data_IF_844200171600
#
_entry.id   IF_844200171600
#
_cell.length_a   1.000
_cell.length_b   1.000
_cell.length_c   1.000
_cell.angle_alpha   90.00
_cell.angle_beta   90.00
_cell.angle_gamma   90.00
#
_symmetry.space_group_name_H-M   'P 1'
#
loop_
_entity.id
_entity.type
_entity.pdbx_description
1 polymer ?
#
# COMPACT_ATOMS: atom_id res chain seq x y z
N UNK A 1 -7.68 27.71 -41.41
CA UNK A 1 -9.40 27.43 -41.70
C UNK A 1 -9.15 26.41 -42.43
N UNK A 2 -10.02 25.37 -42.22
CA UNK A 2 -10.67 24.13 -42.88
C UNK A 2 -9.37 23.01 -43.20
N UNK A 3 -9.15 21.73 -42.12
CA UNK A 3 -10.37 21.21 -41.83
C UNK A 3 -11.06 20.61 -42.92
N UNK A 4 -10.61 19.29 -43.67
CA UNK A 4 -11.23 18.08 -43.92
C UNK A 4 -10.81 17.21 -43.67
N UNK A 5 -12.08 15.79 -43.03
CA UNK A 5 -11.95 14.73 -42.48
C UNK A 5 -13.09 14.03 -43.96
N UNK A 6 -12.01 12.94 -44.16
CA UNK A 6 -13.38 11.75 -44.44
C UNK A 6 -12.86 10.38 -44.07
N UNK A 7 -13.94 9.76 -43.55
CA UNK A 7 -14.41 7.91 -43.04
C UNK A 7 -14.93 7.46 -44.27
N UNK A 8 -14.87 6.22 -44.42
CA UNK A 8 -16.24 5.30 -44.74
C UNK A 8 -15.07 3.68 -45.05
N UNK A 9 -15.45 3.10 -44.88
CA UNK A 9 -17.05 2.59 -43.98
C UNK A 9 -16.96 0.66 -44.23
N UNK A 10 -17.14 0.53 -43.06
CA UNK A 10 -17.25 -1.17 -42.88
C UNK A 10 -17.59 -1.90 -43.82
N UNK A 11 -17.44 -3.54 -44.23
CA UNK A 11 -18.34 -4.66 -44.75
C UNK A 11 -17.57 -5.92 -43.79
N UNK A 12 -18.62 -6.77 -43.05
CA UNK A 12 -18.37 -7.84 -42.33
C UNK A 12 -18.97 -8.99 -43.42
N UNK A 13 -18.33 -10.02 -43.11
CA UNK A 13 -19.53 -11.52 -43.09
C UNK A 13 -18.47 -12.56 -42.91
N UNK A 14 -19.92 -13.67 -42.64
CA UNK A 14 -18.53 -14.70 -41.96
C UNK A 14 -19.07 -16.31 -42.90
N UNK A 15 -18.34 -17.12 -42.27
CA UNK A 15 -18.53 -18.30 -42.10
C UNK A 15 -18.37 -20.09 -43.36
N UNK A 16 -17.78 -20.83 -43.14
CA UNK A 16 -17.57 -22.15 -43.05
C UNK A 16 -17.64 -23.04 -44.43
N UNK A 17 -16.67 -24.24 -43.51
CA UNK A 17 -16.43 -25.62 -44.10
C UNK A 17 -15.55 -25.52 -45.42
N UNK A 18 -14.12 -26.36 -45.71
CA UNK A 18 -13.93 -27.97 -44.79
C UNK A 18 -13.38 -28.88 -45.51
N UNK A 19 -12.23 -29.13 -45.75
CA UNK A 19 -11.74 -30.21 -46.30
C UNK A 19 -9.80 -30.65 -45.30
N UNK A 20 -10.00 -32.16 -45.37
CA UNK A 20 -8.64 -32.37 -44.54
C UNK A 20 -7.34 -32.85 -45.27
N UNK A 21 -6.26 -32.65 -45.51
CA UNK A 21 -5.78 -34.16 -45.08
C UNK A 21 -4.22 -33.26 -44.27
N UNK A 22 -3.75 -34.86 -44.03
CA UNK A 22 -2.24 -35.15 -43.72
C UNK A 22 -1.12 -34.63 -43.53
N UNK A 23 -0.15 -34.25 -42.56
CA UNK A 23 0.62 -34.67 -42.33
C UNK A 23 1.43 -34.00 -41.11
N UNK A 24 2.11 -35.20 -40.30
CA UNK A 24 2.79 -35.31 -39.23
C UNK A 24 4.11 -34.46 -39.28
N UNK A 25 4.35 -33.28 -38.85
CA UNK A 25 6.12 -33.16 -38.38
C UNK A 25 5.85 -32.62 -37.08
N UNK A 26 5.63 -32.90 -35.76
CA UNK A 26 6.17 -32.59 -34.51
C UNK A 26 7.06 -31.94 -34.75
N UNK A 27 7.40 -30.37 -34.86
CA UNK A 27 8.26 -29.50 -34.22
C UNK A 27 8.33 -28.72 -32.77
N UNK A 28 8.78 -29.62 -32.03
CA UNK A 28 8.36 -29.46 -30.47
C UNK A 28 9.13 -27.97 -30.32
N UNK A 29 8.47 -26.42 -30.54
CA UNK A 29 8.85 -25.63 -29.96
C UNK A 29 9.15 -25.60 -28.12
N UNK A 30 9.64 -26.38 -27.74
CA UNK A 30 9.92 -25.82 -26.35
C UNK A 30 11.05 -24.74 -26.52
N UNK A 31 10.79 -23.97 -27.10
CA UNK A 31 11.72 -22.48 -26.13
C UNK A 31 12.02 -23.13 -24.67
N UNK A 32 13.01 -23.88 -24.57
CA UNK A 32 13.70 -23.81 -22.95
C UNK A 32 14.19 -22.40 -23.41
N UNK A 33 13.58 -20.94 -22.30
CA UNK A 33 14.36 -20.27 -22.27
C UNK A 33 15.77 -20.39 -21.05
N UNK A 34 16.28 -20.59 -22.14
CA UNK A 34 18.55 -20.49 -21.86
C UNK A 34 18.56 -19.75 -20.59
N UNK A 35 18.19 -19.91 -19.33
CA UNK A 35 18.46 -19.42 -17.96
C UNK A 35 19.74 -18.92 -18.14
N UNK A 36 20.50 -18.22 -18.75
CA UNK A 36 22.18 -17.87 -18.73
C UNK A 36 22.17 -17.36 -16.88
N UNK A 37 23.17 -18.08 -16.86
CA UNK A 37 23.20 -17.76 -15.01
C UNK A 37 24.01 -16.71 -15.01
N UNK A 38 23.63 -16.13 -14.43
CA UNK A 38 24.76 -14.46 -14.24
C UNK A 38 26.08 -14.43 -13.94
N UNK A 39 27.01 -14.15 -14.82
CA UNK A 39 28.40 -14.02 -14.38
C UNK A 39 27.99 -12.51 -13.30
N UNK A 40 28.30 -12.50 -12.01
CA UNK A 40 27.96 -11.79 -10.92
C UNK A 40 28.78 -11.22 -10.80
N UNK A 41 30.12 -9.93 -11.48
CA UNK A 41 30.57 -9.66 -10.56
C UNK A 41 29.78 -8.38 -10.08
N UNK A 42 29.70 -8.34 -8.64
CA UNK A 42 29.09 -7.47 -7.63
C UNK A 42 29.41 -6.30 -8.45
N UNK A 43 28.44 -5.19 -8.48
CA UNK A 43 28.21 -3.81 -8.99
C UNK A 43 28.45 -2.73 -7.42
N UNK A 44 28.07 -3.52 -6.54
CA UNK A 44 28.42 -2.71 -5.22
C UNK A 44 29.70 -2.79 -4.54
N UNK A 45 30.49 -1.39 -4.33
CA UNK A 45 31.07 -0.95 -3.46
C UNK A 45 32.00 -2.11 -2.41
N UNK A 46 32.74 -3.04 -2.75
CA UNK A 46 32.99 -3.72 -1.16
C UNK A 46 33.39 -2.53 0.16
N UNK A 47 33.89 -1.67 -0.17
CA UNK A 47 35.01 -0.79 1.18
C UNK A 47 33.47 0.14 1.26
N UNK A 48 32.47 0.29 0.76
CA UNK A 48 31.13 0.99 1.19
C UNK A 48 29.88 -0.09 1.92
N UNK A 49 30.07 -1.45 1.48
CA UNK A 49 29.70 -2.99 2.40
C UNK A 49 30.35 -3.07 3.51
N UNK A 50 31.19 -2.72 3.29
CA UNK A 50 32.34 -3.24 4.81
C UNK A 50 31.90 -2.15 5.50
N UNK A 51 31.64 -0.85 5.25
CA UNK A 51 31.51 0.26 6.04
C UNK A 51 30.25 -0.08 7.15
N UNK A 52 29.27 -0.39 6.09
CA UNK A 52 27.81 -0.67 6.43
C UNK A 52 27.35 -1.95 7.49
N UNK A 53 28.07 -3.23 7.08
CA UNK A 53 27.87 -4.71 7.71
C UNK A 53 28.00 -4.26 9.13
N UNK A 54 29.18 -3.77 9.69
CA UNK A 54 29.04 -3.88 11.07
C UNK A 54 27.99 -2.92 12.04
N UNK A 55 27.19 -2.14 10.96
CA UNK A 55 26.00 -1.37 11.92
C UNK A 55 25.21 -2.30 12.01
N UNK A 56 24.47 -2.56 10.66
CA UNK A 56 23.32 -3.48 10.54
C UNK A 56 23.51 -4.64 11.23
N UNK A 57 24.88 -5.47 11.74
CA UNK A 57 25.00 -6.36 12.18
C UNK A 57 24.64 -6.14 13.72
N UNK A 58 24.69 -5.00 14.42
CA UNK A 58 24.57 -4.38 15.75
C UNK A 58 23.39 -4.34 15.70
N UNK A 59 22.37 -3.85 14.97
CA UNK A 59 20.87 -3.40 14.68
C UNK A 59 20.46 -4.68 14.81
N UNK A 60 20.61 -5.62 13.83
CA UNK A 60 20.30 -6.98 14.26
C UNK A 60 20.38 -7.66 15.52
N UNK A 61 21.44 -7.87 16.54
CA UNK A 61 21.85 -8.16 17.54
C UNK A 61 21.23 -7.22 18.48
N UNK A 62 20.68 -5.76 18.42
CA UNK A 62 20.29 -5.62 19.83
C UNK A 62 18.54 -6.01 19.20
N UNK A 63 17.79 -6.37 18.36
CA UNK A 63 16.86 -6.04 18.10
C UNK A 63 16.55 -7.95 18.52
N UNK A 64 17.21 -8.65 18.49
CA UNK A 64 17.69 -10.27 18.69
C UNK A 64 18.39 -10.58 19.37
N UNK A 65 19.09 -10.63 20.62
CA UNK A 65 20.44 -11.22 21.08
C UNK A 65 21.03 -12.48 20.90
N UNK A 66 19.94 -13.23 20.80
CA UNK A 66 20.11 -14.76 20.55
C UNK A 66 19.83 -14.86 18.85
N UNK A 67 20.42 -14.14 18.15
CA UNK A 67 20.90 -14.21 16.90
C UNK A 67 22.47 -13.72 16.52
N UNK A 68 22.96 -13.22 17.52
CA UNK A 68 23.91 -13.31 17.42
C UNK A 68 25.24 -14.64 16.63
N UNK A 69 25.80 -13.71 15.71
CA UNK A 69 27.44 -15.40 15.30
C UNK A 69 27.60 -15.01 14.19
N UNK A 70 28.13 -15.56 12.94
CA UNK A 70 29.00 -15.24 12.46
C UNK A 70 28.15 -15.00 10.95
N UNK A 71 28.54 -13.89 10.75
CA UNK A 71 27.28 -13.56 9.41
C UNK A 71 28.68 -13.64 7.90
N UNK A 72 27.58 -14.49 6.90
CA UNK A 72 28.08 -15.36 5.63
C UNK A 72 27.89 -14.63 4.22
N UNK A 73 28.15 -14.19 3.78
CA UNK A 73 27.74 -14.03 2.32
C UNK A 73 26.89 -14.99 1.29
N UNK A 74 25.84 -15.08 1.38
CA UNK A 74 24.45 -15.86 0.40
C UNK A 74 24.45 -15.62 -0.95
N UNK A 75 24.16 -14.73 -1.29
CA UNK A 75 23.91 -13.60 -2.48
C UNK A 75 25.07 -12.59 -2.58
N UNK A 76 25.44 -12.67 -4.26
CA UNK A 76 25.38 -11.92 -4.20
C UNK A 76 25.54 -10.89 -6.00
N UNK A 77 24.68 -9.90 -6.25
CA UNK A 77 24.23 -9.65 -7.52
C UNK A 77 24.57 -8.32 -7.41
N UNK A 78 24.55 -7.28 -8.78
CA UNK A 78 24.45 -6.43 -8.90
C UNK A 78 23.36 -5.63 -8.50
N UNK A 79 22.81 -6.17 -8.10
CA UNK A 79 21.34 -5.19 -7.23
C UNK A 79 21.65 -5.35 -5.86
N UNK A 80 21.93 -6.35 -4.79
CA UNK A 80 21.99 -6.32 -4.08
C UNK A 80 22.84 -7.77 -3.51
N UNK A 81 23.75 -7.81 -2.34
CA UNK A 81 24.41 -8.34 -1.49
C UNK A 81 23.17 -8.77 -0.27
N UNK A 82 23.20 -10.28 -0.11
CA UNK A 82 22.85 -11.03 1.18
C UNK A 82 23.24 -11.94 1.65
N UNK A 83 23.43 -11.58 3.14
CA UNK A 83 24.24 -11.85 4.62
C UNK A 83 23.15 -13.18 4.89
N UNK A 84 23.94 -14.03 5.69
CA UNK A 84 23.03 -15.03 6.32
C UNK A 84 24.11 -14.80 7.75
N UNK A 85 23.02 -14.45 8.78
CA UNK A 85 23.14 -14.64 10.24
C UNK A 85 21.96 -15.43 10.83
N UNK A 86 22.28 -16.33 11.32
CA UNK A 86 21.93 -17.69 11.76
C UNK A 86 20.67 -17.48 10.84
N UNK A 87 19.39 -17.76 11.38
CA UNK A 87 18.24 -17.39 10.95
C UNK A 87 17.73 -16.02 10.20
N UNK A 88 18.39 -14.79 10.22
CA UNK A 88 18.26 -13.97 9.48
C UNK A 88 18.85 -13.63 8.28
N UNK A 89 18.48 -12.89 7.45
CA UNK A 89 18.84 -12.48 6.44
C UNK A 89 19.36 -11.05 6.28
N UNK A 90 20.35 -10.78 6.45
CA UNK A 90 21.09 -8.73 6.22
C UNK A 90 20.87 -8.46 4.61
N UNK A 91 20.27 -7.62 4.35
CA UNK A 91 20.47 -7.09 2.85
C UNK A 91 20.91 -5.90 2.54
N UNK A 92 22.12 -5.90 1.77
CA UNK A 92 22.28 -4.56 1.29
C UNK A 92 22.01 -3.97 0.00
N UNK A 93 21.88 -3.21 -0.63
CA UNK A 93 20.77 -2.93 -1.88
C UNK A 93 22.31 -1.87 -2.47
N UNK A 94 22.05 -1.87 -3.55
CA UNK A 94 23.29 -0.74 -4.21
C UNK A 94 22.38 0.49 -4.06
N UNK A 95 21.09 0.91 -4.02
CA UNK A 95 20.16 2.23 -4.00
C UNK A 95 20.84 3.19 -2.87
N UNK A 96 21.28 3.84 -2.71
CA UNK A 96 21.24 4.64 -1.23
C UNK A 96 20.46 5.06 -0.87
N UNK A 97 19.26 5.10 -1.75
CA UNK A 97 17.67 5.44 -1.28
C UNK A 97 17.29 4.37 -0.76
N UNK A 98 17.59 3.11 -0.59
CA UNK A 98 17.74 1.93 0.05
C UNK A 98 18.09 1.76 1.25
N UNK A 99 19.23 2.67 1.48
CA UNK A 99 19.81 2.52 2.78
C UNK A 99 18.97 2.49 4.21
N UNK A 100 17.77 3.28 4.31
CA UNK A 100 16.70 2.99 5.51
C UNK A 100 16.04 1.70 5.08
N UNK A 101 16.25 1.36 4.21
CA UNK A 101 15.10 -0.12 3.65
C UNK A 101 15.89 -1.15 4.01
N UNK A 102 17.18 -1.51 3.85
CA UNK A 102 18.35 -1.93 4.16
C UNK A 102 18.55 -2.36 5.42
N UNK A 103 18.26 -1.54 6.64
CA UNK A 103 18.47 -1.69 7.68
C UNK A 103 17.02 -1.86 8.74
N UNK A 104 16.03 -1.99 7.52
CA UNK A 104 14.37 -2.47 7.90
C UNK A 104 14.36 -3.69 7.62
N UNK A 105 14.85 -4.54 6.47
CA UNK A 105 14.93 -5.97 6.38
C UNK A 105 15.38 -6.97 6.90
N UNK A 106 15.13 -6.57 8.18
CA UNK A 106 15.77 -7.71 8.72
C UNK A 106 14.95 -9.13 9.06
N UNK A 107 14.65 -9.68 7.86
CA UNK A 107 14.10 -10.78 7.60
C UNK A 107 14.21 -12.19 8.31
N UNK A 108 13.83 -12.46 9.25
CA UNK A 108 13.25 -13.68 10.50
C UNK A 108 13.07 -14.95 9.01
N UNK A 109 14.04 -16.04 9.16
CA UNK A 109 13.67 -16.60 7.98
C UNK A 109 12.93 -18.23 8.30
N UNK A 110 12.00 -17.62 9.19
CA UNK A 110 11.30 -19.11 9.70
C UNK A 110 10.04 -19.07 8.94
N UNK A 111 10.00 -19.99 7.97
CA UNK A 111 9.14 -20.48 6.76
C UNK A 111 8.56 -19.66 5.35
N UNK A 112 9.73 -19.58 4.81
CA UNK A 112 8.30 -18.93 3.14
C UNK A 112 9.10 -18.88 2.18
N UNK A 113 10.38 -19.46 1.85
CA UNK A 113 11.53 -19.75 0.27
C UNK A 113 10.52 -20.33 -0.38
N UNK A 114 9.21 -20.81 -0.47
CA UNK A 114 8.60 -21.03 -1.65
C UNK A 114 7.32 -20.63 -2.08
N UNK A 115 6.98 -19.52 -0.97
CA UNK A 115 5.72 -18.32 -1.02
C UNK A 115 5.82 -17.31 -1.97
N UNK A 116 7.26 -16.36 -1.96
CA UNK A 116 7.57 -15.54 -2.54
C UNK A 116 7.68 -15.28 -3.56
N UNK A 117 6.77 -15.94 -5.04
CA UNK A 117 7.16 -16.05 -6.33
C UNK A 117 6.40 -15.31 -7.23
N UNK A 118 7.14 -14.54 -8.45
CA UNK A 118 6.83 -14.24 -9.13
C UNK A 118 4.85 -14.22 -9.67
N UNK A 119 5.17 -15.58 -9.53
CA UNK A 119 3.11 -16.21 -9.48
C UNK A 119 2.51 -16.12 -8.20
N UNK A 120 3.22 -15.58 -7.14
CA UNK A 120 2.06 -15.33 -6.47
C UNK A 120 1.57 -13.43 -6.69
N UNK A 121 2.55 -12.89 -7.05
CA UNK A 121 2.27 -11.90 -7.82
C UNK A 121 1.16 -11.52 -8.72
N UNK A 122 1.56 -12.18 -9.80
CA UNK A 122 0.59 -12.71 -10.80
C UNK A 122 -0.44 -13.00 -10.25
N UNK A 123 -0.82 -13.91 -9.50
CA UNK A 123 -2.25 -14.55 -8.54
C UNK A 123 -2.89 -13.23 -8.00
N UNK A 124 -2.26 -12.28 -7.27
CA UNK A 124 -2.41 -11.20 -6.80
C UNK A 124 -3.16 -9.75 -7.46
N UNK A 125 -2.52 -10.15 -8.18
CA UNK A 125 -2.92 -8.88 -9.72
C UNK A 125 -3.95 -9.48 -10.36
N UNK A 126 -4.53 -10.75 -10.46
CA UNK A 126 -4.90 -11.09 -11.32
C UNK A 126 -6.45 -11.25 -10.64
N UNK A 127 -6.28 -11.66 -8.86
CA UNK A 127 -7.43 -11.82 -8.20
C UNK A 127 -8.42 -10.15 -8.03
N UNK A 128 -6.87 -9.43 -7.59
CA UNK A 128 -7.64 -7.87 -7.54
C UNK A 128 -8.26 -7.28 -9.22
N UNK A 129 -7.81 -8.00 -9.80
CA UNK A 129 -8.85 -7.26 -10.98
C UNK A 129 -10.07 -8.11 -11.86
N UNK A 130 -10.38 -9.41 -10.98
CA UNK A 130 -11.70 -9.76 -11.15
C UNK A 130 -12.65 -9.69 -9.91
N UNK A 131 -11.89 -8.65 -8.70
CA UNK A 131 -13.16 -7.91 -7.77
C UNK A 131 -13.76 -7.09 -8.08
N UNK A 132 -13.55 -6.56 -9.79
CA UNK A 132 -14.39 -5.33 -10.00
C UNK A 132 -14.36 -4.10 -8.93
N UNK A 133 -12.92 -3.94 -8.47
CA UNK A 133 -12.84 -3.03 -7.71
C UNK A 133 -12.09 -2.19 -8.78
N UNK A 134 -11.97 -0.96 -9.56
CA UNK A 134 -11.38 -0.18 -10.50
C UNK A 134 -10.36 0.71 -9.50
N UNK A 135 -10.41 0.69 -8.10
CA UNK A 135 -9.15 1.44 -7.84
C UNK A 135 -8.20 1.18 -7.65
N UNK A 136 -8.33 -0.27 -6.94
CA UNK A 136 -7.26 -1.51 -6.57
C UNK A 136 -6.42 -2.04 -7.61
N UNK A 137 -6.90 -2.16 -9.06
CA UNK A 137 -6.19 -2.47 -9.68
C UNK A 137 -5.04 -1.33 -10.35
N UNK A 138 -5.75 0.21 -10.47
CA UNK A 138 -4.92 0.88 -11.01
C UNK A 138 -3.97 1.66 -10.00
N UNK A 139 -4.34 1.21 -8.85
CA UNK A 139 -2.99 1.39 -8.06
C UNK A 139 -1.70 0.50 -7.69
N UNK A 140 -2.00 -0.86 -8.16
CA UNK A 140 -1.28 -2.01 -8.21
C UNK A 140 -0.65 -1.44 -9.57
N UNK A 141 -0.87 -1.15 -10.94
CA UNK A 141 -0.53 -1.00 -11.84
C UNK A 141 0.53 0.23 -11.78
N UNK A 142 0.38 1.42 -11.25
CA UNK A 142 0.73 2.50 -10.85
C UNK A 142 1.85 2.69 -9.79
N UNK A 143 1.87 1.77 -8.78
CA UNK A 143 2.83 1.49 -7.89
C UNK A 143 3.93 0.49 -8.36
N UNK A 144 3.26 -0.79 -9.41
CA UNK A 144 4.47 -1.46 -10.19
C UNK A 144 5.34 -0.56 -11.31
N UNK A 145 4.65 0.16 -11.58
CA UNK A 145 5.94 1.44 -12.59
C UNK A 145 6.24 2.69 -12.20
N UNK A 146 6.41 2.85 -10.73
CA UNK A 146 7.23 3.20 -10.08
C UNK A 146 8.30 2.91 -9.61
N UNK A 147 7.98 1.40 -9.02
CA UNK A 147 8.94 0.36 -8.43
C UNK A 147 9.24 -0.84 -8.75
N UNK A 148 9.45 -0.47 -10.34
CA UNK A 148 9.50 -1.82 -11.60
C UNK A 148 10.94 -2.52 -10.99
N UNK A 149 12.35 -1.80 -10.28
CA UNK A 149 13.36 -2.33 -9.91
C UNK A 149 13.28 -3.54 -8.73
N UNK A 150 12.37 -3.12 -7.95
CA UNK A 150 12.12 -3.56 -6.73
C UNK A 150 10.63 -4.78 -6.64
N UNK A 151 10.21 -4.65 -8.02
CA UNK A 151 8.88 -5.70 -7.72
C UNK A 151 8.42 -6.97 -8.11
N UNK A 152 9.63 -7.66 -8.44
CA UNK A 152 10.02 -8.95 -8.18
C UNK A 152 11.19 -9.07 -6.87
N UNK A 153 11.34 -8.01 -6.50
CA UNK A 153 12.06 -8.46 -5.36
C UNK A 153 11.33 -8.96 -4.01
N UNK A 154 12.18 -10.26 -3.93
CA UNK A 154 11.50 -11.52 -2.43
C UNK A 154 11.75 -10.76 -1.26
N UNK A 155 12.35 -9.96 -1.22
CA UNK A 155 13.10 -9.19 0.27
C UNK A 155 12.56 -7.93 0.61
N UNK A 156 12.69 -6.92 -0.54
CA UNK A 156 12.00 -5.77 -0.36
C UNK A 156 10.77 -5.24 -1.37
N UNK A 157 9.96 -5.80 -2.07
CA UNK A 157 9.14 -5.92 -3.09
C UNK A 157 7.70 -6.36 -2.49
N UNK A 158 6.61 -5.90 -2.80
CA UNK A 158 5.55 -6.02 -2.40
C UNK A 158 4.64 -7.75 -2.31
N UNK A 159 5.92 -8.43 -3.06
CA UNK A 159 5.57 -9.87 -2.64
C UNK A 159 5.28 -10.57 -0.95
N UNK A 160 6.59 -9.51 -0.26
CA UNK A 160 6.16 -9.51 0.81
C UNK A 160 5.16 -9.57 2.42
N UNK A 161 4.39 -8.73 1.16
CA UNK A 161 2.89 -8.53 1.70
C UNK A 161 2.11 -9.74 1.87
N UNK A 162 2.33 -10.14 0.79
CA UNK A 162 1.32 -11.76 -0.08
C UNK A 162 1.08 -12.91 0.88
N UNK A 163 0.12 -13.68 1.49
CA UNK A 163 0.01 -14.67 1.69
C UNK A 163 -0.38 -15.69 0.84
N UNK A 164 0.15 -16.14 0.12
CA UNK A 164 -0.52 -16.59 -1.47
C UNK A 164 -0.62 -18.59 -1.56
N UNK A 165 -0.19 -18.96 0.18
CA UNK A 165 -0.07 -19.99 0.28
C UNK A 165 -0.89 -20.26 1.75
N UNK A 166 -1.81 -19.24 2.21
CA UNK A 166 -2.76 -18.95 3.35
C UNK A 166 -3.98 -19.94 2.99
N UNK A 167 -4.52 -20.18 3.90
CA UNK A 167 -6.16 -19.75 3.57
C UNK A 167 -6.50 -18.88 3.11
N UNK A 168 -8.09 -19.25 2.69
CA UNK A 168 -8.69 -17.85 1.40
C UNK A 168 -8.46 -16.47 2.52
N UNK A 169 -8.97 -16.46 3.78
CA UNK A 169 -9.05 -15.60 4.55
C UNK A 169 -7.87 -15.09 5.15
N UNK A 170 -6.88 -15.80 5.11
CA UNK A 170 -5.77 -14.71 5.39
C UNK A 170 -4.93 -14.63 4.08
N UNK A 171 -5.13 -14.89 2.93
CA UNK A 171 -4.88 -14.95 1.41
C UNK A 171 -5.61 -13.23 1.04
N UNK A 172 -7.30 -13.02 1.34
CA UNK A 172 -7.60 -11.66 1.12
C UNK A 172 -7.20 -10.64 2.26
N UNK A 173 -6.66 -10.95 3.33
CA UNK A 173 -5.70 -9.86 3.73
C UNK A 173 -4.49 -9.21 4.11
N UNK A 174 -4.23 -10.48 3.02
CA UNK A 174 -2.73 -10.09 2.14
C UNK A 174 -3.08 -8.94 1.46
N UNK A 175 -4.00 -8.97 0.33
CA UNK A 175 -4.16 -9.08 -0.68
C UNK A 175 -4.41 -7.37 -0.49
N UNK A 176 -5.40 -6.44 0.61
CA UNK A 176 -5.61 -5.92 1.50
C UNK A 176 -4.36 -5.15 1.65
N UNK A 177 -3.59 -5.75 2.50
CA UNK A 177 -2.21 -5.32 3.05
C UNK A 177 -1.20 -4.55 1.99
N UNK A 178 -1.15 -5.72 0.32
CA UNK A 178 -0.95 -5.39 -0.83
C UNK A 178 -1.23 -3.94 -1.18
N UNK A 179 -2.63 -4.04 -2.03
CA UNK A 179 -3.55 -2.46 -2.02
C UNK A 179 -2.63 -1.49 -1.26
N UNK A 180 -3.05 -1.49 0.03
CA UNK A 180 -2.64 -0.74 0.92
C UNK A 180 -1.14 0.18 0.93
N UNK A 181 0.12 -1.02 0.69
CA UNK A 181 1.05 -0.66 0.72
C UNK A 181 1.68 -0.04 -0.54
N UNK A 182 1.53 -1.12 -1.55
CA UNK A 182 0.70 -0.39 -3.31
C UNK A 182 0.61 1.40 -2.95
N UNK A 183 -0.36 1.41 -2.53
CA UNK A 183 -0.75 2.93 -2.53
C UNK A 183 0.16 3.83 -2.54
N UNK A 184 1.21 3.89 -0.75
CA UNK A 184 2.35 4.74 -0.73
C UNK A 184 3.58 3.99 -1.86
N UNK A 185 3.39 2.81 -2.16
CA UNK A 185 4.35 2.96 -3.77
C UNK A 185 3.99 3.82 -4.53
N UNK A 186 3.00 3.79 -4.65
CA UNK A 186 2.49 4.86 -5.94
C UNK A 186 2.65 6.37 -6.07
N UNK A 187 3.05 6.49 -4.37
CA UNK A 187 3.62 8.20 -4.32
C UNK A 187 4.60 8.83 -5.06
N UNK A 188 4.78 9.98 -5.52
CA UNK A 188 5.85 10.64 -5.91
C UNK A 188 6.33 12.05 -5.11
N UNK A 189 7.11 11.97 -3.96
CA UNK A 189 7.23 12.78 -3.11
C UNK A 189 6.39 13.03 -2.33
N UNK A 190 5.82 14.27 -2.66
CA UNK A 190 4.65 15.01 -2.25
C UNK A 190 3.15 14.84 -2.91
N UNK A 191 3.49 14.28 -3.65
CA UNK A 191 2.06 13.61 -4.48
C UNK A 191 1.95 12.54 -4.40
N UNK A 192 0.17 12.68 -3.97
CA UNK A 192 -0.53 11.23 -3.76
C UNK A 192 -1.27 10.65 -5.16
N UNK A 193 -0.99 9.51 -5.46
CA UNK A 193 -2.10 9.08 -6.58
C UNK A 193 -3.37 8.64 -6.55
N UNK A 194 -4.25 9.34 -7.15
CA UNK A 194 -5.63 9.57 -6.56
C UNK A 194 -6.22 8.10 -7.61
N UNK A 195 -6.13 6.91 -7.78
CA UNK A 195 -6.74 5.88 -8.42
C UNK A 195 -8.37 6.33 -9.37
N UNK A 196 -8.75 7.07 -8.53
CA UNK A 196 -9.97 7.31 -9.06
C UNK A 196 -10.50 8.73 -10.21
N UNK A 197 -9.25 9.55 -9.90
CA UNK A 197 -8.77 10.08 -11.31
C UNK A 197 -7.45 9.84 -12.36
N UNK A 198 -6.98 8.70 -11.78
CA UNK A 198 -6.24 7.83 -12.54
C UNK A 198 -4.94 8.88 -12.37
N UNK A 199 -4.03 9.69 -11.24
CA UNK A 199 -3.97 11.20 -11.73
C UNK A 199 -2.88 11.10 -10.24
N UNK A 200 -1.72 11.65 -10.07
CA UNK A 200 -1.06 12.35 -8.69
C UNK A 200 -1.48 13.69 -8.63
N UNK A 201 -1.98 14.09 -7.40
CA UNK A 201 -2.58 15.29 -7.05
C UNK A 201 -0.86 15.80 -6.01
N UNK A 202 -0.53 16.54 -6.21
CA UNK A 202 0.42 17.40 -5.40
C UNK A 202 0.29 18.04 -4.14
N UNK A 203 0.89 17.92 -3.01
CA UNK A 203 0.26 18.42 -2.13
C UNK A 203 1.39 19.96 -1.94
N UNK A 204 1.43 21.32 -1.84
CA UNK A 204 2.06 22.29 -1.84
C UNK A 204 2.16 22.47 -0.51
N UNK A 205 3.04 21.69 0.26
CA UNK A 205 3.02 22.33 2.01
C UNK A 205 4.58 22.74 2.28
N UNK A 206 3.62 24.11 3.12
CA UNK A 206 4.84 24.78 3.58
C UNK A 206 5.77 24.04 4.99
N UNK A 207 6.88 24.08 4.65
CA UNK A 207 7.89 23.32 5.47
C UNK A 207 7.69 23.86 7.07
N UNK A 208 7.12 24.32 7.52
CA UNK A 208 7.19 25.02 8.84
C UNK A 208 5.72 24.61 9.57
N UNK A 209 4.52 23.91 8.39
CA UNK A 209 3.98 23.34 9.01
C UNK A 209 4.30 22.05 10.29
N UNK A 210 3.16 21.83 11.13
CA UNK A 210 3.23 20.99 12.77
C UNK A 210 3.48 19.93 11.92
N UNK A 211 3.78 19.16 12.68
CA UNK A 211 4.55 17.88 12.67
C UNK A 211 2.46 16.84 12.73
N UNK A 212 1.99 16.05 11.82
CA UNK A 212 1.02 14.95 12.02
C UNK A 212 0.42 15.19 13.10
N UNK A 213 1.34 14.78 13.93
CA UNK A 213 1.01 14.38 15.32
C UNK A 213 0.51 15.47 16.39
N UNK A 214 -0.18 16.84 15.74
CA UNK A 214 -0.87 17.87 16.31
C UNK A 214 -2.91 17.12 15.90
N UNK A 215 -2.54 15.99 15.30
CA UNK A 215 -3.95 15.20 15.14
C UNK A 215 -4.56 14.67 16.38
N UNK A 216 -3.48 14.17 17.15
CA UNK A 216 -3.48 12.76 18.27
C UNK A 216 -4.49 13.73 19.31
N UNK A 217 -5.23 12.61 19.53
CA UNK A 217 -6.05 12.66 20.76
C UNK A 217 -5.60 12.49 22.19
N UNK A 218 -5.61 14.00 22.91
CA UNK A 218 -4.71 13.82 24.22
C UNK A 218 -5.76 12.85 25.29
N UNK A 219 -7.24 13.03 24.83
CA UNK A 219 -8.10 12.08 25.79
C UNK A 219 -8.98 11.40 24.95
N UNK A 220 -9.24 10.40 25.08
CA UNK A 220 -10.46 9.59 24.54
C UNK A 220 -11.42 9.93 25.18
N UNK A 221 -12.71 10.27 24.47
CA UNK A 221 -14.18 9.91 25.60
C UNK A 221 -14.70 8.84 26.14
N UNK A 222 -13.66 7.60 25.48
CA UNK A 222 -14.48 6.19 26.30
C UNK A 222 -14.11 6.04 27.38
N UNK A 223 -15.32 5.18 28.08
CA UNK A 223 -14.81 4.45 29.51
C UNK A 223 -14.49 3.44 29.41
N UNK A 224 -14.14 2.41 28.34
CA UNK A 224 -13.97 1.21 28.57
C UNK A 224 -12.92 1.20 28.19
N UNK A 225 -11.96 0.29 29.23
CA UNK A 225 -10.33 0.51 29.38
C UNK A 225 -9.75 -0.07 27.99
N UNK A 226 -10.16 -1.22 27.60
CA UNK A 226 -9.51 -2.23 26.59
C UNK A 226 -9.62 -1.54 25.04
N UNK A 227 -10.79 -0.28 24.69
CA UNK A 227 -11.26 0.35 23.78
C UNK A 227 -10.14 1.91 23.82
N UNK A 228 -9.73 2.00 24.92
CA UNK A 228 -8.38 3.35 25.35
C UNK A 228 -7.52 2.88 24.63
N UNK A 229 -7.07 1.58 25.34
CA UNK A 229 -5.62 1.07 25.15
C UNK A 229 -5.61 0.90 23.87
N UNK A 230 -6.97 0.02 23.32
CA UNK A 230 -6.73 0.20 21.43
C UNK A 230 -6.44 1.12 20.43
N UNK A 231 -7.24 2.32 21.18
CA UNK A 231 -6.85 3.63 20.52
C UNK A 231 -5.53 4.12 20.54
N UNK A 232 -5.09 4.17 22.04
CA UNK A 232 -3.65 4.42 22.05
C UNK A 232 -2.71 3.97 21.35
N UNK A 233 -2.42 2.56 21.73
CA UNK A 233 -1.80 1.61 20.52
C UNK A 233 -2.18 2.28 19.07
N UNK A 234 -2.67 2.19 18.08
CA UNK A 234 -2.83 2.90 17.46
C UNK A 234 -2.28 4.41 16.96
N UNK A 235 -2.98 5.54 17.62
CA UNK A 235 -1.98 6.43 18.07
C UNK A 235 -0.24 6.48 18.22
N UNK A 236 0.05 5.87 18.79
CA UNK A 236 1.28 5.14 19.12
C UNK A 236 2.02 5.00 17.82
N UNK A 237 1.02 3.81 17.15
CA UNK A 237 1.69 3.53 16.21
C UNK A 237 2.28 4.43 14.52
N UNK A 238 1.03 5.33 14.41
CA UNK A 238 0.82 6.50 13.44
C UNK A 238 1.41 7.74 13.58
N UNK A 239 1.25 7.80 15.34
CA UNK A 239 2.13 9.44 15.76
C UNK A 239 3.15 9.45 16.44
N UNK A 240 3.44 8.21 16.66
CA UNK A 240 4.95 7.75 18.09
C UNK A 240 6.15 9.21 17.36
N UNK A 241 6.22 9.19 16.19
CA UNK A 241 6.98 9.78 15.50
C UNK A 241 7.40 11.43 15.39
N UNK A 242 7.88 12.41 15.88
CA UNK A 242 8.02 13.79 15.93
C UNK A 242 8.44 14.01 14.18
N UNK A 243 8.89 13.29 13.45
CA UNK A 243 9.57 13.33 12.31
C UNK A 243 8.68 13.56 11.21
N UNK A 244 7.45 13.00 11.31
CA UNK A 244 6.50 12.42 10.12
C UNK A 244 5.31 13.77 9.95
N UNK A 245 5.72 13.84 8.14
CA UNK A 245 5.04 15.35 8.07
C UNK A 245 3.34 15.38 7.63
N UNK A 246 2.57 16.02 7.56
CA UNK A 246 1.47 16.01 7.27
C UNK A 246 0.86 15.21 5.70
N UNK A 247 1.98 15.34 4.98
CA UNK A 247 1.77 14.70 3.57
C UNK A 247 1.63 12.88 4.08
N UNK A 248 2.18 12.51 4.93
CA UNK A 248 2.15 11.58 5.64
C UNK A 248 0.71 11.12 6.07
N UNK A 249 -0.01 11.73 6.82
CA UNK A 249 -0.95 11.66 7.22
C UNK A 249 -2.42 11.35 6.25
N UNK A 250 -2.17 12.46 4.79
CA UNK A 250 -2.93 12.53 3.54
C UNK A 250 -3.02 11.14 2.76
N UNK A 251 -1.11 10.56 2.89
CA UNK A 251 -1.05 9.61 2.51
C UNK A 251 -1.77 8.44 2.98
N UNK A 252 -1.73 8.30 4.18
CA UNK A 252 -2.47 6.99 5.11
C UNK A 252 -4.06 7.22 4.55
N UNK A 253 -4.38 7.79 4.94
CA UNK A 253 -6.10 8.53 4.53
C UNK A 253 -5.99 8.10 3.30
N UNK A 254 -5.38 8.25 2.25
CA UNK A 254 -5.31 7.31 0.71
C UNK A 254 -5.12 6.20 0.73
N UNK A 255 -4.26 5.57 1.51
CA UNK A 255 -3.84 3.97 1.41
C UNK A 255 -5.33 3.50 2.09
N UNK A 256 -5.73 3.63 3.44
CA UNK A 256 -7.01 3.36 3.49
C UNK A 256 -8.00 3.40 3.08
N UNK A 257 -8.47 4.39 1.97
CA UNK A 257 -9.66 4.76 0.79
C UNK A 257 -9.38 3.74 -0.29
N UNK A 258 -8.27 2.93 -0.33
CA UNK A 258 -7.89 2.37 -1.56
C UNK A 258 -7.94 0.29 -0.46
N UNK A 259 -7.53 0.70 0.50
CA UNK A 259 -8.06 -0.91 1.02
C UNK A 259 -9.25 -1.40 1.34
N UNK A 260 -10.23 0.14 2.18
CA UNK A 260 -11.25 -0.15 2.29
C UNK A 260 -12.24 -0.37 0.98
N UNK A 261 -11.82 0.35 -0.30
CA UNK A 261 -12.74 0.38 -1.24
C UNK A 261 -12.79 -1.25 -2.08
N UNK A 262 -11.34 -1.90 -1.33
CA UNK A 262 -10.66 -3.63 -2.00
C UNK A 262 -11.96 -4.40 -1.43
N UNK A 263 -11.93 -4.22 0.25
CA UNK A 263 -12.25 -4.78 1.28
C UNK A 263 -13.85 -5.01 0.93
N UNK A 264 -14.48 -3.70 0.20
CA UNK A 264 -15.94 -3.43 -0.34
C UNK A 264 -16.34 -4.69 -1.57
N UNK A 265 -15.70 -4.18 -2.33
CA UNK A 265 -15.66 -5.47 -3.46
C UNK A 265 -15.57 -7.02 -3.25
N UNK A 266 -14.91 -7.42 -2.27
CA UNK A 266 -14.58 -8.65 -1.96
C UNK A 266 -16.29 -9.04 -1.21
N UNK A 267 -16.71 -8.00 -0.33
CA UNK A 267 -17.81 -8.66 0.14
C UNK A 267 -18.64 -8.92 -0.59
N UNK A 268 -18.76 -8.16 -1.68
CA UNK A 268 -19.61 -7.88 -2.70
C UNK A 268 -19.42 -8.95 -3.57
N UNK A 269 -18.34 -9.73 -4.16
CA UNK A 269 -18.22 -10.45 -5.27
C UNK A 269 -17.81 -11.67 -4.59
N UNK A 270 -17.70 -11.95 -3.01
CA UNK A 270 -17.07 -13.19 -2.57
C UNK A 270 -18.37 -13.55 -1.62
N UNK A 271 -18.63 -12.57 -1.03
CA UNK A 271 -19.76 -12.59 0.24
C UNK A 271 -18.68 -13.26 1.49
N UNK A 272 -19.31 -13.28 2.39
CA UNK A 272 -18.73 -13.02 4.11
C UNK A 272 -18.03 -14.30 4.40
N UNK A 273 -17.78 -15.21 4.04
CA UNK A 273 -17.09 -16.48 4.02
C UNK A 273 -15.24 -15.95 3.74
N UNK A 274 -15.03 -15.40 2.74
CA UNK A 274 -13.54 -15.00 2.54
C UNK A 274 -12.98 -14.47 3.33
N UNK A 275 -13.57 -13.40 4.51
CA UNK A 275 -12.95 -12.02 5.19
C UNK A 275 -13.01 -12.07 6.68
N UNK A 276 -13.69 -13.65 7.17
CA UNK A 276 -14.04 -13.48 8.62
C UNK A 276 -13.69 -14.84 9.11
N UNK A 277 -12.76 -15.05 10.65
CA UNK A 277 -13.28 -16.03 11.22
C UNK A 277 -13.60 -14.76 12.50
N UNK A 278 -13.12 -13.72 12.67
CA UNK A 278 -12.90 -12.27 13.61
C UNK A 278 -12.51 -11.12 13.12
N UNK A 279 -13.44 -10.28 13.63
CA UNK A 279 -13.69 -9.17 12.42
C UNK A 279 -12.62 -8.50 12.26
N UNK A 280 -12.09 -8.02 11.44
CA UNK A 280 -10.68 -6.91 11.00
C UNK A 280 -11.09 -5.91 11.16
N UNK A 281 -11.20 -5.43 12.50
CA UNK A 281 -11.30 -4.03 12.93
C UNK A 281 -10.25 -3.10 12.21
N UNK A 282 -9.47 -3.30 10.92
CA UNK A 282 -8.45 -2.83 10.63
C UNK A 282 -9.13 -1.92 9.76
N UNK A 283 -10.00 -2.26 8.98
CA UNK A 283 -11.45 -1.58 7.85
C UNK A 283 -11.99 -0.64 8.34
N UNK A 284 -12.79 -1.30 9.47
CA UNK A 284 -13.89 -0.70 10.31
C UNK A 284 -13.71 0.81 10.78
N UNK A 285 -12.20 0.65 11.43
CA UNK A 285 -11.82 1.96 12.47
C UNK A 285 -10.77 3.28 11.60
N UNK A 286 -9.79 2.26 11.16
CA UNK A 286 -9.03 2.99 10.44
C UNK A 286 -9.18 4.28 9.82
N UNK A 287 -9.99 3.63 8.30
CA UNK A 287 -10.32 4.59 7.56
C UNK A 287 -11.23 6.02 8.05
N UNK A 288 -12.42 5.96 8.90
CA UNK A 288 -12.95 6.79 9.88
C UNK A 288 -12.01 7.73 10.56
N UNK A 289 -10.98 6.44 11.41
CA UNK A 289 -10.19 7.56 12.29
C UNK A 289 -9.10 8.62 11.39
N UNK A 290 -8.35 7.97 10.10
CA UNK A 290 -7.75 9.04 9.22
C UNK A 290 -8.59 10.12 8.92
N UNK A 291 -9.85 9.47 8.11
CA UNK A 291 -10.94 10.76 7.79
C UNK A 291 -11.03 12.23 9.14
N UNK A 292 -11.21 11.56 10.33
CA UNK A 292 -10.96 12.02 11.73
C UNK A 292 -9.74 13.14 11.97
N UNK A 293 -8.63 12.50 11.60
CA UNK A 293 -7.10 13.02 12.35
C UNK A 293 -6.94 14.02 10.93
N UNK A 294 -7.35 13.60 9.76
CA UNK A 294 -6.96 14.78 8.57
C UNK A 294 -7.94 16.47 8.72
N UNK A 295 -9.11 15.91 9.35
CA UNK A 295 -9.96 17.63 9.77
C UNK A 295 -9.33 17.93 11.14
N UNK A 296 -9.03 17.26 12.04
CA UNK A 296 -8.69 17.71 13.19
C UNK A 296 -7.34 18.86 12.88
N UNK A 297 -6.31 17.49 12.32
CA UNK A 297 -4.95 18.41 11.60
C UNK A 297 -5.31 19.98 11.54
N UNK A 298 -5.98 19.63 10.09
CA UNK A 298 -6.29 21.12 9.45
C UNK A 298 -7.32 22.30 10.83
N UNK A 299 -8.23 21.51 11.37
CA UNK A 299 -8.54 22.77 12.74
C UNK A 299 -7.54 23.02 13.32
N UNK A 300 -6.64 22.40 13.67
CA UNK A 300 -5.65 22.59 14.87
C UNK A 300 -4.67 24.01 14.34
N UNK A 301 -4.16 23.47 13.00
CA UNK A 301 -3.55 24.56 12.79
C UNK A 301 -4.31 25.51 12.12
N UNK A 302 -5.51 25.24 12.10
CA UNK A 302 -6.52 26.35 11.64
C UNK A 302 -6.40 27.62 13.34
N UNK A 303 -6.33 26.89 14.17
CA UNK A 303 -6.34 27.44 15.31
C UNK A 303 -5.30 28.23 16.01
N UNK A 304 -4.37 27.42 16.17
CA UNK A 304 -2.87 27.43 16.47
C UNK A 304 -1.97 28.28 15.64
N UNK A 305 -2.08 27.75 14.69
CA UNK A 305 -0.92 28.43 13.34
C UNK A 305 -2.02 29.00 11.94
N UNK A 306 -2.39 30.39 12.46
CA UNK A 306 -3.87 30.89 11.64
C UNK A 306 -2.95 31.13 9.99
N UNK A 307 -2.21 31.72 9.77
CA UNK A 307 -1.14 32.00 8.77
C UNK A 307 -0.68 31.22 8.69
N UNK A 308 0.27 29.84 8.77
CA UNK A 308 0.30 28.59 7.98
C UNK A 308 -0.72 27.99 7.11
N UNK A 309 -2.02 28.05 7.99
CA UNK A 309 -3.12 27.82 7.83
C UNK A 309 -3.84 28.47 6.46
N UNK A 310 -4.13 29.71 6.47
CA UNK A 310 -4.11 30.36 5.17
C UNK A 310 -3.23 30.08 4.20
N UNK A 311 -2.08 30.01 4.31
CA UNK A 311 -1.08 29.76 3.08
C UNK A 311 -1.28 28.44 2.64
N UNK A 312 -1.86 27.58 3.55
CA UNK A 312 -1.74 26.45 2.74
C UNK A 312 -3.11 25.68 2.47
N UNK A 313 -4.18 26.29 3.27
CA UNK A 313 -5.43 25.05 3.50
C UNK A 313 -6.65 26.44 3.61
N UNK A 314 -6.52 27.87 3.08
CA UNK A 314 -7.20 28.76 2.75
C UNK A 314 -8.55 28.36 1.23
N UNK A 315 -9.32 28.91 1.52
CA UNK A 315 -10.30 28.62 0.59
C UNK A 315 -10.00 28.89 -1.50
N UNK A 316 -9.39 29.37 -1.60
CA UNK A 316 -8.72 29.26 -2.62
C UNK A 316 -6.98 28.84 -2.79
N UNK A 317 -7.02 28.07 -1.94
CA UNK A 317 -5.45 27.09 -2.20
C UNK A 317 -6.19 25.88 -2.62
N UNK A 318 -4.93 25.58 -3.77
CA UNK A 318 -5.45 23.73 -4.53
C UNK A 318 -4.60 23.02 -3.55
N UNK A 319 -4.53 23.10 -2.64
CA UNK A 319 -4.57 21.86 -1.07
C UNK A 319 -5.53 21.55 -0.44
N UNK A 320 -6.45 22.86 -0.15
CA UNK A 320 -7.81 22.18 0.16
C UNK A 320 -8.65 21.35 -0.89
N UNK A 321 -8.13 22.22 -2.33
CA UNK A 321 -9.45 21.16 -3.23
C UNK A 321 -8.93 19.60 -3.27
N UNK A 322 -7.79 19.50 -2.85
CA UNK A 322 -7.26 17.98 -2.86
C UNK A 322 -8.06 17.54 -1.86
N UNK A 323 -7.61 18.17 -0.76
CA UNK A 323 -7.98 17.35 0.67
C UNK A 323 -9.38 16.95 0.97
N UNK A 324 -10.48 18.05 0.49
CA UNK A 324 -11.62 18.04 -0.02
C UNK A 324 -12.12 16.30 -0.86
N UNK A 325 -10.94 16.66 -2.17
CA UNK A 325 -11.73 14.96 -2.98
C UNK A 325 -11.16 13.83 -2.33
N UNK A 326 -9.76 13.70 -1.41
CA UNK A 326 -9.37 12.93 -0.65
C UNK A 326 -9.94 12.59 0.15
N UNK A 327 -10.96 13.51 1.20
CA UNK A 327 -11.72 12.84 1.91
C UNK A 327 -13.66 12.56 1.30
N UNK A 328 -13.93 13.21 0.21
CA UNK A 328 -15.33 12.64 -0.52
C UNK A 328 -14.98 11.38 -0.80
N UNK A 329 -13.37 10.97 -1.29
CA UNK A 329 -13.44 9.54 -1.83
C UNK A 329 -13.50 8.59 -0.77
N UNK A 330 -12.54 8.97 0.09
CA UNK A 330 -12.90 8.47 1.67
C UNK A 330 -14.31 7.91 2.41
N UNK A 331 -15.05 8.83 2.16
CA UNK A 331 -16.21 8.84 2.31
C UNK A 331 -17.06 7.66 1.78
N UNK A 332 -17.24 7.86 0.18
CA UNK A 332 -17.77 6.93 -0.76
C UNK A 332 -17.16 4.98 -0.47
N UNK A 333 -15.85 5.38 -0.32
CA UNK A 333 -15.08 3.90 0.00
C UNK A 333 -15.97 3.83 1.13
N UNK A 334 -15.54 4.02 2.78
CA UNK A 334 -16.76 3.79 3.83
C UNK A 334 -17.90 3.42 3.60
N UNK A 335 -18.59 4.28 2.41
CA UNK A 335 -19.84 4.19 2.29
C UNK A 335 -20.26 2.50 1.77
N UNK A 336 -19.14 2.74 0.73
CA UNK A 336 -19.37 1.66 -0.24
C UNK A 336 -19.14 0.07 0.65
N UNK A 337 -18.24 0.28 1.82
CA UNK A 337 -18.02 -0.84 2.73
C UNK A 337 -19.14 -1.15 3.68
N UNK A 338 -20.07 0.40 4.25
CA UNK A 338 -21.11 -0.34 4.94
C UNK A 338 -22.09 -1.34 4.19
N UNK A 339 -22.31 -0.80 3.06
CA UNK A 339 -23.52 -1.06 2.06
C UNK A 339 -23.24 -2.57 1.69
N UNK A 340 -21.75 -3.03 1.45
CA UNK A 340 -21.30 -4.25 1.52
C UNK A 340 -21.58 -5.40 2.54
N UNK A 341 -21.24 -4.71 3.42
CA UNK A 341 -21.06 -5.17 5.19
C UNK A 341 -22.79 -5.94 5.21
N UNK A 342 -23.90 -4.81 5.10
CA UNK A 342 -25.00 -4.87 5.14
C UNK A 342 -25.97 -6.15 4.28
N UNK A 343 -25.39 -6.18 3.27
CA UNK A 343 -25.90 -7.10 2.31
C UNK A 343 -25.78 -8.10 2.38
N UNK A 344 -24.51 -8.62 3.20
CA UNK A 344 -24.00 -10.05 3.44
C UNK A 344 -24.34 -10.20 4.78
N UNK A 345 -25.64 -9.85 5.44
CA UNK A 345 -26.04 -10.20 6.49
C UNK A 345 -25.45 -9.84 8.22
N UNK A 346 -24.38 -9.00 7.45
CA UNK A 346 -23.43 -8.76 9.00
C UNK A 346 -24.20 -7.19 9.58
N UNK A 347 -24.19 -7.55 10.64
CA UNK A 347 -24.72 -6.29 11.39
C UNK A 347 -23.65 -5.77 11.02
N UNK A 348 -23.21 -4.68 10.68
CA UNK A 348 -22.76 -3.53 10.50
C UNK A 348 -22.61 -3.14 12.08
N UNK A 349 -22.55 -3.61 13.26
CA UNK A 349 -22.95 -3.28 14.25
C UNK A 349 -22.12 -2.47 15.22
N UNK A 350 -21.36 -1.77 14.24
CA UNK A 350 -20.86 -0.96 14.73
C UNK A 350 -20.22 0.77 13.54
N UNK A 351 -21.77 0.76 12.63
CA UNK A 351 -22.00 2.00 11.63
C UNK A 351 -21.83 2.76 12.68
N UNK A 352 -22.06 3.01 13.71
CA UNK A 352 -21.24 4.46 14.67
C UNK A 352 -20.04 4.33 14.90
N UNK A 353 -19.28 4.31 14.71
CA UNK A 353 -18.08 3.97 15.15
C UNK A 353 -17.46 5.88 15.36
N UNK A 354 -16.79 5.75 17.01
CA UNK A 354 -16.92 7.15 17.36
C UNK A 354 -16.17 8.09 16.53
N UNK A 355 -15.30 7.20 15.27
CA UNK A 355 -14.67 8.87 14.29
C UNK A 355 -15.62 9.06 13.49
N UNK A 356 -16.63 8.28 13.38
CA UNK A 356 -17.52 8.47 12.08
C UNK A 356 -18.51 10.16 12.72
N UNK A 357 -18.69 10.09 13.84
CA UNK A 357 -19.62 10.83 14.81
C UNK A 357 -18.50 12.19 15.11
N UNK A 358 -17.31 12.21 15.23
CA UNK A 358 -16.05 12.97 15.27
C UNK A 358 -15.64 13.77 13.91
N UNK A 359 -15.77 12.52 12.77
CA UNK A 359 -15.28 13.27 11.84
C UNK A 359 -16.64 14.41 11.16
N UNK A 360 -17.83 13.96 11.52
CA UNK A 360 -18.99 15.28 10.87
C UNK A 360 -18.87 16.26 12.28
N UNK A 361 -18.36 16.10 13.13
CA UNK A 361 -18.17 17.30 13.97
C UNK A 361 -16.75 18.14 13.39
N UNK A 362 -16.00 17.48 13.43
CA UNK A 362 -14.69 17.72 13.01
C UNK A 362 -14.91 19.14 11.42
N UNK A 363 -15.63 18.17 10.73
CA UNK A 363 -16.13 18.89 9.13
C UNK A 363 -16.73 19.89 9.44
N UNK A 364 -17.79 20.10 10.72
CA UNK A 364 -18.82 21.20 10.40
C UNK A 364 -17.79 22.55 10.84
N UNK A 365 -16.91 22.18 11.80
CA UNK A 365 -16.23 23.62 12.64
C UNK A 365 -15.77 23.81 11.53
N UNK A 366 -15.34 23.73 10.06
CA UNK A 366 -14.31 23.62 8.97
C UNK A 366 -15.46 24.48 7.93
N UNK A 367 -16.30 24.56 7.99
CA UNK A 367 -17.56 24.79 7.21
C UNK A 367 -17.36 24.35 5.90
N UNK A 368 -17.07 22.59 5.87
CA UNK A 368 -16.60 22.12 4.48
C UNK A 368 -18.02 21.20 4.38
#
# INVERSE_FOLDING_TARGET
MNLQVKVCLLINFLSFTGCASSHSKSEDSSTLYEVRAPQTKSCLDPNAVAAMLPNVESLVDASDPDIRGETTLSQDNCDKKVYLRKKHRIIIYRDPTALEASLNSIVSTNEQDSAFTPDCLAKAERDISLLDVDLAAAIVAESRKKNAWKWNDMDIGPVRWLSCKSDKVDYYKSLDTFVHESTHGARQENCLYVASAKTHFCLDLHKDLPSRNLAAYKNFPFTNPAEIQGYKGLEAAYFGSSEQTPAMLFDELNAYTAGTAFYAGILDSIGRSAIYRDGDKRTTILLPAFMTYSLRYLNRVRREHPTLYVQNFDVNSKNRSFIIQLLDNAEKSDASWIRAAQKVGDRAKDSESWFRKEYQAERAQLGW
#
